data_IF_678252174903
#
_entry.id   IF_678252174903
#
_cell.length_a   1.000
_cell.length_b   1.000
_cell.length_c   1.000
_cell.angle_alpha   90.00
_cell.angle_beta   90.00
_cell.angle_gamma   90.00
#
_symmetry.space_group_name_H-M   'P 1'
#
loop_
_entity.id
_entity.type
_entity.pdbx_description
1 polymer ?
#
# COMPACT_ATOMS: atom_id res chain seq x y z
N UNK A 1 12.62 -6.39 9.59
CA UNK A 1 11.66 -4.77 9.51
C UNK A 1 13.03 -4.23 9.79
N UNK A 2 13.03 -3.16 9.82
CA UNK A 2 14.38 -2.15 9.78
C UNK A 2 13.31 -0.76 11.14
N UNK A 3 13.31 -0.77 12.93
CA UNK A 3 12.91 -0.21 13.05
C UNK A 3 13.44 1.29 13.24
N UNK A 4 14.98 1.37 12.99
CA UNK A 4 15.42 2.67 13.03
C UNK A 4 14.77 3.60 12.00
N UNK A 5 14.84 3.03 10.75
CA UNK A 5 14.39 3.71 9.36
C UNK A 5 13.16 3.42 9.08
N UNK A 6 12.17 3.26 9.79
CA UNK A 6 10.46 2.29 10.21
C UNK A 6 10.22 2.18 8.95
N UNK A 7 11.38 0.72 8.31
CA UNK A 7 10.90 0.48 6.79
C UNK A 7 10.92 -1.37 7.23
N UNK A 8 9.76 -1.71 5.94
CA UNK A 8 9.28 -2.76 5.84
C UNK A 8 10.40 -3.50 4.59
N UNK A 9 10.79 -4.48 4.77
CA UNK A 9 11.38 -5.23 3.19
C UNK A 9 9.83 -5.83 3.12
N UNK A 10 9.65 -6.04 1.60
CA UNK A 10 9.08 -6.66 0.98
C UNK A 10 9.70 -7.36 0.25
N UNK A 11 9.85 -9.15 0.40
CA UNK A 11 10.18 -10.00 -0.64
C UNK A 11 9.51 -10.43 -1.68
N UNK A 12 9.32 -9.78 -2.63
CA UNK A 12 8.80 -10.18 -3.61
C UNK A 12 9.44 -10.61 -5.26
N UNK A 13 9.01 -11.41 -5.61
CA UNK A 13 9.81 -11.73 -6.77
C UNK A 13 9.47 -11.83 -8.27
N UNK A 14 8.19 -11.22 -7.99
CA UNK A 14 7.21 -11.65 -9.29
C UNK A 14 8.20 -10.76 -10.61
N UNK A 15 8.96 -9.45 -10.35
CA UNK A 15 9.72 -8.29 -11.27
C UNK A 15 10.76 -8.38 -10.59
N UNK A 16 11.93 -8.17 -11.64
CA UNK A 16 13.13 -7.54 -10.46
C UNK A 16 12.73 -6.41 -9.51
N UNK A 17 12.02 -5.51 -10.30
CA UNK A 17 11.37 -4.54 -9.31
C UNK A 17 10.36 -4.51 -7.80
N UNK A 18 9.76 -5.94 -8.24
CA UNK A 18 9.43 -6.49 -6.92
C UNK A 18 9.66 -6.24 -5.39
N UNK A 19 10.94 -6.38 -5.53
CA UNK A 19 11.70 -6.55 -3.93
C UNK A 19 12.16 -5.38 -3.85
N UNK A 20 11.61 -5.00 -2.62
CA UNK A 20 11.50 -3.42 -2.29
C UNK A 20 11.71 -2.90 -0.80
N UNK A 21 11.85 -1.77 -0.18
CA UNK A 21 11.76 -0.97 1.09
C UNK A 21 10.92 -0.18 1.01
N UNK A 22 9.73 -0.19 2.38
CA UNK A 22 8.73 0.76 2.18
C UNK A 22 8.80 1.33 3.70
N UNK A 23 8.71 2.74 3.44
CA UNK A 23 8.56 3.82 4.81
C UNK A 23 6.96 3.87 4.94
N UNK A 24 6.74 3.02 6.58
CA UNK A 24 5.86 3.26 7.37
C UNK A 24 5.96 4.35 8.12
N UNK A 25 4.69 4.55 8.61
CA UNK A 25 4.39 5.91 9.97
C UNK A 25 5.00 4.96 11.41
N UNK A 26 5.61 5.52 12.15
CA UNK A 26 6.04 5.82 13.22
C UNK A 26 4.87 4.46 13.93
N UNK A 27 3.82 4.93 13.90
CA UNK A 27 2.34 4.10 14.38
C UNK A 27 1.72 3.43 14.09
N UNK A 28 2.03 3.15 12.79
CA UNK A 28 2.07 1.82 11.88
C UNK A 28 3.43 0.72 12.40
N UNK A 29 4.54 1.32 12.69
CA UNK A 29 5.34 0.43 12.66
C UNK A 29 5.33 -0.18 14.15
N UNK A 30 4.87 0.66 15.38
CA UNK A 30 4.61 0.07 16.77
C UNK A 30 3.16 -0.80 16.81
N UNK A 31 2.20 -0.71 16.08
CA UNK A 31 1.29 -1.51 16.19
C UNK A 31 1.55 -2.90 15.25
N UNK A 32 2.30 -2.84 14.48
CA UNK A 32 3.03 -4.31 13.52
C UNK A 32 3.68 -4.94 14.51
N UNK A 33 4.81 -3.86 15.19
CA UNK A 33 5.61 -4.74 16.57
C UNK A 33 4.82 -5.57 17.59
N UNK A 34 3.46 -4.55 18.16
CA UNK A 34 3.13 -5.07 19.19
C UNK A 34 2.45 -6.59 18.40
N UNK A 35 2.26 -6.66 17.38
CA UNK A 35 1.06 -7.92 16.54
C UNK A 35 2.00 -8.64 16.65
N UNK A 36 3.46 -8.76 16.15
CA UNK A 36 4.37 -9.63 15.60
C UNK A 36 5.31 -10.49 17.03
N UNK A 37 5.23 -9.77 18.04
CA UNK A 37 5.35 -10.02 19.52
C UNK A 37 4.67 -11.12 20.00
N UNK A 38 3.04 -11.33 19.66
CA UNK A 38 2.76 -12.49 20.18
C UNK A 38 2.71 -13.27 19.33
N UNK A 39 3.09 -13.59 18.04
CA UNK A 39 3.50 -14.78 17.02
C UNK A 39 4.57 -15.51 17.21
N UNK A 40 4.52 -16.75 16.55
CA UNK A 40 5.67 -17.45 16.92
C UNK A 40 6.85 -16.91 16.13
N UNK A 41 8.15 -16.74 16.52
CA UNK A 41 9.08 -16.48 15.79
C UNK A 41 9.37 -17.79 14.74
N UNK A 42 9.36 -16.95 13.21
CA UNK A 42 10.03 -18.16 12.20
C UNK A 42 11.53 -17.85 12.20
N UNK A 43 12.30 -19.09 11.55
CA UNK A 43 13.70 -18.90 12.05
C UNK A 43 14.34 -18.16 10.73
N UNK A 44 13.88 -18.29 9.21
CA UNK A 44 13.13 -17.82 7.87
C UNK A 44 13.19 -16.16 8.04
N UNK A 45 12.88 -15.46 9.05
CA UNK A 45 12.85 -14.22 8.64
C UNK A 45 11.62 -13.56 8.58
N UNK A 46 10.83 -14.31 8.17
CA UNK A 46 9.39 -14.06 7.39
C UNK A 46 8.02 -13.96 8.41
N UNK A 47 7.45 -13.21 8.44
CA UNK A 47 6.40 -12.53 10.20
C UNK A 47 5.16 -13.37 9.33
N UNK A 48 4.48 -13.26 8.86
CA UNK A 48 3.49 -13.62 7.94
C UNK A 48 3.05 -15.50 7.82
N UNK A 49 3.50 -16.26 8.80
CA UNK A 49 3.77 -17.68 9.19
C UNK A 49 2.70 -18.47 10.28
N UNK A 50 1.63 -19.20 9.33
CA UNK A 50 0.96 -20.19 10.35
C UNK A 50 1.66 -22.34 10.45
N UNK A 51 2.10 -22.19 11.30
CA UNK A 51 2.36 -24.21 11.40
C UNK A 51 3.75 -24.02 10.20
N UNK A 52 4.33 -22.82 10.17
CA UNK A 52 5.74 -22.84 9.14
C UNK A 52 4.96 -22.98 8.03
N UNK A 53 3.75 -22.56 7.25
CA UNK A 53 3.53 -21.82 6.22
C UNK A 53 3.05 -20.58 6.22
N UNK A 54 3.11 -20.68 4.34
CA UNK A 54 2.81 -18.86 4.47
C UNK A 54 1.03 -18.94 4.23
N UNK A 55 0.86 -17.77 4.87
CA UNK A 55 -0.91 -17.97 4.99
C UNK A 55 -1.10 -16.95 3.37
N UNK A 56 -2.19 -17.83 2.64
CA UNK A 56 -2.44 -17.28 1.23
C UNK A 56 -2.85 -16.28 1.11
N UNK A 57 -3.28 -15.67 0.11
CA UNK A 57 -4.24 -14.28 -0.68
C UNK A 57 -5.43 -14.77 -0.38
N UNK A 58 -5.87 -16.28 -0.38
CA UNK A 58 -7.33 -16.74 -0.14
C UNK A 58 -7.68 -16.69 0.92
N UNK A 59 -7.07 -16.84 1.97
CA UNK A 59 -6.71 -17.36 3.56
C UNK A 59 -7.28 -15.44 3.98
N UNK A 60 -6.69 -14.86 3.79
CA UNK A 60 -6.56 -13.09 3.98
C UNK A 60 -8.18 -12.71 3.61
N UNK A 61 -8.09 -13.17 2.96
CA UNK A 61 -9.52 -12.45 1.95
C UNK A 61 -10.98 -13.43 2.36
N UNK A 62 -10.67 -14.59 2.54
CA UNK A 62 -12.22 -15.04 3.27
C UNK A 62 -12.02 -14.74 4.55
N UNK A 63 -10.86 -14.18 5.73
CA UNK A 63 -11.48 -13.55 6.96
C UNK A 63 -11.74 -12.42 6.75
N UNK A 64 -11.04 -11.53 5.90
CA UNK A 64 -11.58 -10.40 5.28
C UNK A 64 -13.20 -10.18 4.88
N UNK A 65 -13.52 -11.59 4.67
CA UNK A 65 -15.00 -11.44 4.18
C UNK A 65 -15.52 -11.46 5.35
N UNK A 66 -15.09 -12.83 6.27
CA UNK A 66 -16.01 -12.82 7.51
C UNK A 66 -16.10 -11.81 8.42
N UNK A 67 -14.93 -10.22 8.61
CA UNK A 67 -14.81 -9.63 8.96
C UNK A 67 -15.92 -8.50 9.05
N UNK A 68 -16.35 -8.77 6.99
CA UNK A 68 -17.38 -7.32 6.58
C UNK A 68 -18.58 -8.14 6.94
N UNK A 69 -18.70 -9.62 6.87
CA UNK A 69 -20.31 -9.82 6.89
C UNK A 69 -20.61 -9.91 8.49
N UNK A 70 -19.70 -9.49 9.27
CA UNK A 70 -20.09 -9.37 10.95
C UNK A 70 -20.40 -7.82 11.07
N UNK A 71 -20.22 -7.11 10.20
CA UNK A 71 -20.04 -5.55 10.23
C UNK A 71 -21.20 -5.26 9.32
N UNK A 72 -21.49 -6.34 8.69
CA UNK A 72 -22.66 -5.37 7.86
C UNK A 72 -22.50 -5.18 6.63
N UNK A 73 -21.38 -4.90 6.36
CA UNK A 73 -20.93 -4.08 4.92
C UNK A 73 -20.18 -4.92 3.93
N UNK A 74 -20.62 -4.17 2.92
CA UNK A 74 -19.88 -4.94 1.35
C UNK A 74 -18.44 -5.81 1.79
N UNK A 75 -18.11 -7.04 0.81
CA UNK A 75 -16.97 -7.34 1.39
C UNK A 75 -15.96 -6.92 0.41
N UNK A 76 -15.06 -6.56 0.97
CA UNK A 76 -13.54 -6.28 0.44
C UNK A 76 -12.35 -7.29 0.12
N UNK A 77 -11.38 -7.21 -0.53
CA UNK A 77 -10.54 -7.89 -0.84
C UNK A 77 -9.23 -7.13 0.03
N UNK A 78 -8.27 -7.64 0.10
CA UNK A 78 -6.62 -7.23 0.03
C UNK A 78 -6.06 -6.02 -1.02
N UNK A 79 -6.94 -6.71 -2.52
CA UNK A 79 -6.27 -5.42 -3.30
C UNK A 79 -7.69 -4.44 -3.35
N UNK A 80 -8.66 -4.78 -2.95
CA UNK A 80 -9.77 -3.22 -2.75
C UNK A 80 -8.53 -2.64 -1.46
N UNK A 81 -8.17 -3.06 -0.53
CA UNK A 81 -7.67 -1.88 0.31
C UNK A 81 -5.97 -1.45 -0.04
N UNK A 82 -5.46 -2.16 -0.84
CA UNK A 82 -4.49 -1.75 -1.92
C UNK A 82 -4.81 -0.80 -2.97
N UNK A 83 -5.94 -0.44 -3.45
CA UNK A 83 -6.30 0.79 -4.19
C UNK A 83 -6.83 1.45 -3.45
N UNK A 84 -7.72 1.67 -2.52
CA UNK A 84 -8.00 2.39 -1.88
C UNK A 84 -6.70 3.47 -1.15
N UNK A 85 -5.66 2.70 -0.48
CA UNK A 85 -4.25 3.57 -0.03
C UNK A 85 -4.19 4.00 -1.02
N UNK A 86 -3.76 3.94 -2.56
CA UNK A 86 -3.01 4.67 -3.69
C UNK A 86 -4.40 5.10 -3.76
N UNK A 87 -5.44 5.93 -4.25
CA UNK A 87 -6.34 7.14 -3.93
C UNK A 87 -6.58 7.35 -3.58
N UNK A 88 -6.38 7.16 -2.06
CA UNK A 88 -6.00 8.21 -0.64
C UNK A 88 -4.48 9.27 -0.81
N UNK A 89 -3.62 8.33 -1.16
CA UNK A 89 -2.31 8.92 -1.33
C UNK A 89 -2.46 9.95 -2.59
N UNK A 90 -2.91 9.62 -3.50
CA UNK A 90 -3.51 10.33 -4.94
C UNK A 90 -4.08 11.78 -4.44
N UNK A 91 -5.25 11.49 -4.01
CA UNK A 91 -5.76 12.82 -3.71
C UNK A 91 -5.29 13.58 -2.47
N UNK A 92 -4.57 13.24 -1.72
CA UNK A 92 -3.38 14.21 -1.21
C UNK A 92 -2.26 14.72 -1.90
N UNK A 93 -2.47 14.39 -2.83
CA UNK A 93 -1.24 15.50 -3.59
C UNK A 93 0.31 14.38 -3.64
N UNK A 94 0.49 13.23 -3.60
CA UNK A 94 0.86 12.32 -3.48
C UNK A 94 1.46 11.96 -4.96
N UNK A 95 2.83 12.40 -5.56
CA UNK A 95 3.22 12.15 -6.87
C UNK A 95 2.57 10.67 -7.27
N UNK A 96 2.28 10.22 -8.26
CA UNK A 96 1.62 8.85 -8.97
C UNK A 96 3.14 8.09 -9.48
N UNK A 97 3.89 9.19 -9.57
CA UNK A 97 5.50 8.38 -9.83
C UNK A 97 5.98 7.90 -8.35
N UNK A 98 5.90 8.66 -7.31
CA UNK A 98 6.16 7.94 -5.98
C UNK A 98 4.72 6.70 -5.95
N UNK A 99 4.00 6.82 -5.83
CA UNK A 99 2.84 5.70 -5.78
C UNK A 99 3.34 4.28 -6.64
N UNK A 100 3.61 4.66 -7.76
CA UNK A 100 3.85 3.92 -8.54
C UNK A 100 4.75 2.84 -8.15
N UNK A 101 6.52 3.37 -7.69
CA UNK A 101 7.48 2.56 -6.77
C UNK A 101 6.78 2.15 -5.70
N UNK A 102 6.34 2.87 -5.01
CA UNK A 102 5.77 2.21 -3.57
C UNK A 102 4.88 0.81 -4.15
N UNK A 103 4.70 0.75 -4.85
CA UNK A 103 3.85 -0.82 -5.11
C UNK A 103 4.62 -1.38 -6.61
N UNK A 104 5.68 -0.74 -6.73
CA UNK A 104 6.69 -2.25 -6.79
C UNK A 104 6.06 -2.47 -8.87
N UNK A 105 5.42 -1.37 -9.53
CA UNK A 105 5.40 -1.41 -10.82
C UNK A 105 6.22 -1.32 -11.57
N UNK A 106 6.81 -1.90 -12.20
CA UNK A 106 7.85 -1.74 -12.79
C UNK A 106 7.51 -0.73 -14.22
N UNK A 107 6.06 -0.54 -14.42
CA UNK A 107 5.92 0.81 -15.55
C UNK A 107 4.57 1.76 -14.75
N UNK A 108 4.89 3.02 -14.66
CA UNK A 108 4.23 4.07 -14.12
C UNK A 108 2.54 4.26 -14.81
N UNK A 109 2.41 3.84 -15.90
CA UNK A 109 0.90 3.37 -16.91
C UNK A 109 0.04 2.38 -16.03
N UNK A 110 0.65 1.53 -15.63
CA UNK A 110 -0.20 0.78 -14.71
C UNK A 110 -1.00 1.73 -13.99
N UNK A 111 -0.12 2.12 -13.31
CA UNK A 111 -0.64 2.79 -11.67
C UNK A 111 -1.50 4.16 -12.39
N UNK A 112 -1.05 4.82 -13.60
CA UNK A 112 -1.94 6.04 -14.25
C UNK A 112 -3.06 5.33 -14.63
N UNK A 113 -3.48 4.23 -15.59
CA UNK A 113 -4.63 3.38 -15.90
C UNK A 113 -5.00 3.15 -14.78
N UNK A 114 -4.90 2.69 -13.92
CA UNK A 114 -6.18 2.16 -12.82
C UNK A 114 -6.65 3.61 -11.68
N UNK A 115 -5.92 4.74 -12.07
CA UNK A 115 -6.24 6.02 -11.16
C UNK A 115 -6.59 7.46 -12.03
N UNK A 116 -6.93 6.77 -13.56
CA UNK A 116 -7.10 7.94 -14.60
C UNK A 116 -8.07 8.98 -14.29
N UNK A 117 -9.02 8.71 -13.43
CA UNK A 117 -10.62 9.72 -13.14
C UNK A 117 -10.26 10.44 -12.00
N UNK A 118 -9.15 10.27 -10.94
CA UNK A 118 -9.15 11.06 -9.86
C UNK A 118 -7.74 11.93 -10.76
N UNK A 119 -7.11 11.54 -11.60
CA UNK A 119 -5.79 12.63 -11.99
C UNK A 119 -6.71 13.61 -12.87
N UNK A 120 -7.64 12.99 -13.72
CA UNK A 120 -8.84 13.96 -14.29
C UNK A 120 -9.29 15.35 -13.35
N UNK A 121 -9.88 14.69 -11.74
CA UNK A 121 -10.29 15.67 -11.10
C UNK A 121 -9.19 16.37 -10.98
N UNK A 122 -8.09 16.10 -10.29
CA UNK A 122 -7.14 16.62 -10.14
C UNK A 122 -6.44 18.23 -10.99
N UNK A 123 -6.70 17.48 -12.28
CA UNK A 123 -5.96 18.18 -13.44
C UNK A 123 -6.59 19.59 -13.19
N UNK A 124 -8.00 20.03 -12.95
CA UNK A 124 -8.29 21.14 -12.80
C UNK A 124 -7.82 21.81 -11.24
N UNK A 125 -7.14 21.47 -10.78
CA UNK A 125 -6.82 22.12 -9.26
C UNK A 125 -5.48 22.11 -9.82
N UNK A 126 -4.76 21.23 -10.30
CA UNK A 126 -3.70 21.85 -10.59
C UNK A 126 -3.22 22.91 -11.79
N UNK A 127 -4.09 23.28 -13.03
CA UNK A 127 -4.41 23.80 -13.51
C UNK A 127 -4.58 25.59 -13.09
N UNK A 128 -5.20 25.42 -11.95
CA UNK A 128 -5.01 26.93 -11.42
C UNK A 128 -4.35 27.04 -10.72
N UNK A 129 -3.63 26.04 -9.93
CA UNK A 129 -1.98 26.70 -9.24
C UNK A 129 -1.27 26.51 -10.11
N UNK A 130 -1.18 26.25 -11.44
CA UNK A 130 -0.02 26.89 -12.31
C UNK A 130 -0.42 27.96 -12.57
N UNK A 131 -1.55 28.41 -13.02
CA UNK A 131 -1.70 29.81 -14.01
C UNK A 131 -1.25 30.90 -11.90
N UNK A 132 -1.78 30.42 -11.20
CA UNK A 132 -1.55 31.49 -10.04
C UNK A 132 0.25 31.34 -9.76
N UNK A 133 1.26 30.67 -10.18
CA UNK A 133 2.31 30.28 -10.26
C UNK A 133 2.52 31.52 -11.24
N UNK A 134 2.40 31.27 -12.76
CA UNK A 134 2.89 31.86 -13.72
C UNK A 134 2.52 33.46 -12.98
N UNK A 135 1.80 33.92 -12.94
CA UNK A 135 1.21 35.20 -12.92
C UNK A 135 1.70 36.25 -11.53
N UNK A 136 2.68 35.47 -10.59
CA UNK A 136 3.32 36.24 -9.72
C UNK A 136 4.86 35.65 -10.03
N UNK A 137 5.63 35.21 -11.36
CA UNK A 137 6.21 35.89 -12.19
C UNK A 137 7.23 36.69 -12.29
#
# INVERSE_FOLDING_TARGET
IDQIKNQLFINEHKTYSSPRHIEIAKSDMKHILSVINELAVSYDGYIFKETGYFISVNAINKTLKKACDKLSISSITSHAIRHTHCSYLLAKGVSIYYISKRLGHKNISITTSIYSHLLDEKFKEENDKAIDILDSM
#
